data_IF_055451402996
#
_entry.id   IF_055451402996
#
_cell.length_a   1.000
_cell.length_b   1.000
_cell.length_c   1.000
_cell.angle_alpha   90.00
_cell.angle_beta   90.00
_cell.angle_gamma   90.00
#
_symmetry.space_group_name_H-M   'P 1'
#
loop_
_entity.id
_entity.type
_entity.pdbx_description
1 polymer ?
#
# COMPACT_ATOMS: atom_id res chain seq x y z
N UNK A 1 55.49 -51.22 -11.22
CA UNK A 1 53.62 -50.99 -10.60
C UNK A 1 53.35 -50.12 -10.16
N UNK A 2 52.57 -49.23 -10.30
CA UNK A 2 52.03 -48.29 -9.64
C UNK A 2 49.89 -48.79 -9.43
N UNK A 3 49.09 -48.40 -8.34
CA UNK A 3 48.04 -49.51 -7.81
C UNK A 3 47.18 -48.08 -8.09
N UNK A 4 46.39 -48.27 -8.68
CA UNK A 4 44.82 -47.67 -8.70
C UNK A 4 44.46 -48.09 -7.46
N UNK A 5 43.38 -47.28 -6.64
CA UNK A 5 41.71 -47.35 -5.80
C UNK A 5 40.77 -47.38 -6.29
N UNK A 6 40.20 -48.43 -6.70
CA UNK A 6 39.09 -48.90 -6.77
C UNK A 6 38.28 -48.16 -6.00
N UNK A 7 37.34 -47.07 -6.69
CA UNK A 7 35.97 -46.52 -5.55
C UNK A 7 34.83 -47.26 -6.08
N UNK A 8 34.32 -47.75 -4.90
CA UNK A 8 32.68 -48.54 -4.94
C UNK A 8 31.36 -47.76 -5.47
N UNK A 9 30.87 -47.89 -6.71
CA UNK A 9 29.93 -47.41 -6.95
C UNK A 9 28.27 -47.94 -6.18
N UNK A 10 27.99 -47.00 -4.94
CA UNK A 10 26.76 -47.91 -4.77
C UNK A 10 25.78 -47.31 -5.18
N UNK A 11 24.78 -47.76 -5.67
CA UNK A 11 23.66 -48.01 -6.58
C UNK A 11 22.67 -47.57 -5.59
N UNK A 12 22.08 -46.48 -5.91
CA UNK A 12 20.64 -45.75 -5.01
C UNK A 12 19.68 -46.51 -5.85
N UNK A 13 19.01 -47.68 -5.58
CA UNK A 13 17.73 -48.32 -6.04
C UNK A 13 16.49 -47.45 -6.58
N UNK A 14 15.94 -46.99 -7.59
CA UNK A 14 14.61 -46.39 -7.44
C UNK A 14 14.01 -47.25 -6.74
N UNK A 15 12.84 -46.12 -5.53
CA UNK A 15 11.63 -46.37 -5.41
C UNK A 15 10.76 -46.45 -5.86
N UNK A 16 9.43 -47.24 -6.29
CA UNK A 16 8.62 -46.66 -7.39
C UNK A 16 7.17 -46.36 -6.01
N UNK A 17 6.39 -44.96 -6.13
CA UNK A 17 5.57 -44.88 -5.19
C UNK A 17 4.28 -45.48 -5.54
N UNK A 18 3.65 -45.76 -4.24
CA UNK A 18 2.94 -46.74 -4.17
C UNK A 18 0.99 -45.63 -4.42
N UNK A 19 0.03 -46.83 -5.16
CA UNK A 19 -0.93 -45.98 -5.89
C UNK A 19 -2.40 -44.99 -4.63
N UNK A 20 -2.47 -44.66 -4.73
CA UNK A 20 -3.09 -43.12 -4.17
C UNK A 20 -4.36 -44.05 -4.12
N UNK A 21 -4.92 -44.87 -2.97
CA UNK A 21 -6.82 -44.98 -3.62
C UNK A 21 -7.34 -43.44 -2.40
N UNK A 22 -8.77 -43.31 -2.76
CA UNK A 22 -9.52 -42.08 -2.83
C UNK A 22 -10.18 -42.58 -1.56
N UNK A 23 -9.95 -41.64 -0.73
CA UNK A 23 -10.61 -41.72 0.29
C UNK A 23 -11.86 -40.34 0.95
N UNK A 24 -13.05 -40.37 1.13
CA UNK A 24 -13.70 -39.39 0.81
C UNK A 24 -14.00 -38.66 1.91
N UNK A 25 -14.52 -37.01 1.94
CA UNK A 25 -14.61 -36.10 2.22
C UNK A 25 -14.64 -36.47 4.24
N UNK A 26 -13.93 -34.90 5.08
CA UNK A 26 -14.27 -35.12 6.23
C UNK A 26 -13.34 -35.53 7.26
N UNK A 27 -12.75 -34.63 7.75
CA UNK A 27 -11.79 -34.36 9.07
C UNK A 27 -10.73 -33.24 9.45
N UNK A 28 -11.41 -32.63 10.29
CA UNK A 28 -10.89 -31.32 10.39
C UNK A 28 -8.90 -31.79 10.44
N UNK A 29 -7.89 -30.71 9.95
CA UNK A 29 -6.34 -30.99 10.76
C UNK A 29 -5.92 -30.16 11.76
N UNK A 30 -5.81 -30.58 12.38
CA UNK A 30 -4.78 -29.71 13.85
C UNK A 30 -3.50 -29.49 13.35
N UNK A 31 -3.17 -28.47 13.55
CA UNK A 31 -1.51 -28.17 13.22
C UNK A 31 -1.13 -29.14 13.65
N UNK A 32 -0.11 -29.62 13.51
CA UNK A 32 1.29 -30.37 14.14
C UNK A 32 2.55 -29.52 13.81
N UNK A 33 3.33 -29.16 14.77
CA UNK A 33 4.05 -28.46 14.95
C UNK A 33 5.60 -29.24 14.32
N UNK A 34 6.00 -28.22 13.62
CA UNK A 34 7.57 -29.09 12.78
C UNK A 34 8.15 -29.06 14.41
N UNK A 35 9.06 -29.88 14.93
CA UNK A 35 9.95 -29.88 15.24
C UNK A 35 10.99 -30.23 14.67
N UNK A 36 12.37 -29.70 14.30
CA UNK A 36 13.44 -29.74 13.28
C UNK A 36 14.69 -30.83 14.03
N UNK A 37 14.31 -31.94 13.84
CA UNK A 37 15.76 -33.46 14.86
C UNK A 37 16.90 -32.61 13.77
N UNK A 38 17.55 -32.48 15.16
CA UNK A 38 19.32 -32.35 14.89
C UNK A 38 19.61 -33.46 14.76
N UNK A 39 20.09 -34.62 13.92
CA UNK A 39 20.99 -35.63 14.16
C UNK A 39 22.77 -34.99 14.30
N UNK A 40 22.85 -35.91 15.30
CA UNK A 40 24.01 -35.84 15.62
C UNK A 40 24.78 -37.46 15.57
N UNK A 41 25.68 -37.68 14.96
CA UNK A 41 26.68 -38.62 14.96
C UNK A 41 27.26 -39.61 16.39
N UNK A 42 26.93 -40.61 16.33
CA UNK A 42 27.65 -40.98 17.21
C UNK A 42 28.50 -41.89 16.70
N UNK A 43 29.97 -42.06 17.67
CA UNK A 43 31.06 -42.33 16.99
C UNK A 43 31.59 -44.13 16.60
N UNK A 44 30.71 -44.84 16.22
CA UNK A 44 30.28 -46.19 15.36
C UNK A 44 29.84 -46.28 14.40
N UNK A 45 29.10 -45.62 13.95
CA UNK A 45 28.02 -45.86 12.72
C UNK A 45 27.44 -46.32 12.35
N UNK A 46 26.24 -46.57 13.03
CA UNK A 46 24.88 -47.54 13.26
C UNK A 46 24.07 -46.40 13.87
N UNK A 47 23.09 -46.54 12.96
CA UNK A 47 21.35 -45.78 13.57
C UNK A 47 20.85 -47.33 14.38
N UNK A 48 20.39 -46.87 15.49
CA UNK A 48 19.50 -47.44 16.40
C UNK A 48 18.68 -46.73 17.01
N UNK A 49 16.99 -46.69 17.28
CA UNK A 49 16.07 -46.35 17.74
C UNK A 49 16.02 -46.38 19.60
N UNK A 50 16.65 -46.11 20.02
CA UNK A 50 15.80 -46.26 21.83
C UNK A 50 14.66 -45.29 22.10
N UNK A 51 13.13 -45.76 21.71
CA UNK A 51 12.63 -44.65 22.35
C UNK A 51 11.33 -45.76 23.09
N UNK A 52 11.85 -45.26 24.79
CA UNK A 52 11.02 -45.36 25.72
C UNK A 52 10.25 -44.67 26.18
N UNK A 53 8.23 -45.03 26.31
CA UNK A 53 7.44 -44.31 26.33
C UNK A 53 6.96 -44.65 27.55
N UNK A 54 6.90 -43.72 28.67
CA UNK A 54 5.22 -43.78 29.57
C UNK A 54 3.40 -43.70 29.39
N UNK A 55 2.73 -44.38 30.19
CA UNK A 55 1.58 -44.20 29.33
C UNK A 55 0.43 -42.80 29.34
N UNK A 56 -0.27 -42.66 28.55
CA UNK A 56 -1.59 -41.83 28.26
C UNK A 56 -2.55 -42.16 29.20
N UNK A 57 -2.76 -41.30 30.05
CA UNK A 57 -4.19 -40.90 30.89
C UNK A 57 -5.35 -40.23 29.80
N UNK A 58 -6.14 -40.57 29.94
CA UNK A 58 -7.67 -40.50 29.06
C UNK A 58 -8.53 -39.57 30.20
N UNK A 59 -9.34 -38.73 29.92
CA UNK A 59 -9.94 -38.24 30.87
C UNK A 59 -11.47 -37.51 29.82
N UNK A 60 -12.37 -38.27 30.29
CA UNK A 60 -13.61 -38.00 29.25
C UNK A 60 -14.84 -36.47 28.87
N UNK A 61 -15.50 -37.00 28.33
CA UNK A 61 -16.06 -35.69 27.37
C UNK A 61 -17.30 -35.14 29.02
N UNK A 62 -17.77 -33.97 28.55
CA UNK A 62 -18.99 -33.21 28.95
C UNK A 62 -19.56 -32.33 27.80
N UNK A 63 -20.46 -33.20 27.28
CA UNK A 63 -21.38 -32.18 26.47
C UNK A 63 -22.50 -31.39 27.38
N UNK A 64 -22.40 -30.12 26.82
CA UNK A 64 -23.98 -29.46 27.43
C UNK A 64 -24.33 -28.96 26.50
N UNK A 65 -25.75 -29.53 25.93
CA UNK A 65 -26.53 -29.02 25.21
C UNK A 65 -27.44 -27.49 25.59
N UNK A 66 -27.71 -26.67 24.28
CA UNK A 66 -28.33 -25.08 24.85
C UNK A 66 -28.94 -25.44 23.21
N UNK A 67 -30.00 -25.36 23.05
CA UNK A 67 -31.04 -24.33 23.23
C UNK A 67 -30.91 -23.21 22.31
N UNK A 68 -31.42 -23.69 21.24
CA UNK A 68 -32.04 -22.90 20.20
C UNK A 68 -33.02 -22.10 20.50
N UNK A 69 -32.83 -20.49 20.12
CA UNK A 69 -34.14 -19.79 20.47
C UNK A 69 -33.90 -18.55 18.93
N UNK A 70 -34.71 -18.81 17.80
CA UNK A 70 -34.80 -18.06 17.10
C UNK A 70 -35.63 -16.46 17.31
N UNK A 71 -34.92 -15.51 17.20
CA UNK A 71 -35.72 -14.03 17.07
C UNK A 71 -35.52 -13.44 15.00
N UNK A 72 -36.36 -14.19 14.53
CA UNK A 72 -36.26 -13.15 13.64
C UNK A 72 -36.66 -11.29 13.61
N UNK A 73 -36.12 -10.20 13.12
CA UNK A 73 -36.16 -8.86 12.54
C UNK A 73 -35.02 -8.63 11.98
N UNK A 74 -34.89 -8.68 10.57
CA UNK A 74 -35.54 -7.99 10.04
C UNK A 74 -34.04 -6.77 9.36
N UNK A 75 -33.76 -7.41 8.32
CA UNK A 75 -33.00 -6.32 7.45
C UNK A 75 -33.52 -5.90 6.03
N UNK A 76 -33.56 -4.41 6.46
CA UNK A 76 -33.67 -3.50 5.13
C UNK A 76 -33.12 -2.91 5.05
N UNK A 77 -32.01 -3.34 3.81
CA UNK A 77 -31.08 -2.56 3.15
C UNK A 77 -31.68 -2.45 2.25
N UNK A 78 -31.39 -0.66 2.71
CA UNK A 78 -31.55 0.09 1.59
C UNK A 78 -31.02 0.29 0.45
N UNK A 79 -31.25 -0.09 -0.80
CA UNK A 79 -30.77 -0.26 -2.14
C UNK A 79 -30.26 1.38 -2.28
N UNK A 80 -29.20 2.14 -2.18
CA UNK A 80 -28.58 3.53 -2.95
C UNK A 80 -28.50 3.03 -4.51
N UNK A 81 -29.60 4.11 -5.23
CA UNK A 81 -29.22 3.65 -6.85
C UNK A 81 -28.85 4.02 -7.23
N UNK A 82 -27.88 3.28 -8.28
CA UNK A 82 -26.86 3.12 -9.50
C UNK A 82 -27.22 4.66 -10.33
N UNK A 83 -25.76 5.18 -10.42
CA UNK A 83 -25.49 6.12 -10.90
C UNK A 83 -24.33 5.64 -12.04
N UNK A 84 -25.58 5.42 -13.47
CA UNK A 84 -24.55 5.24 -14.66
C UNK A 84 -23.55 6.58 -14.92
N UNK A 85 -22.81 5.56 -15.61
CA UNK A 85 -21.79 6.69 -16.39
C UNK A 85 -22.17 7.50 -17.54
N UNK A 86 -21.58 8.32 -17.93
CA UNK A 86 -21.79 9.44 -18.71
C UNK A 86 -20.62 9.12 -19.73
N UNK A 87 -20.76 8.34 -20.66
CA UNK A 87 -20.18 8.42 -22.14
C UNK A 87 -20.30 9.58 -22.75
N UNK A 88 -18.77 10.10 -22.91
CA UNK A 88 -18.99 11.11 -24.21
C UNK A 88 -17.83 10.86 -25.02
N UNK A 89 -18.01 10.02 -26.48
CA UNK A 89 -17.26 9.56 -27.30
C UNK A 89 -16.10 10.05 -28.05
N UNK A 90 -14.64 9.40 -28.16
CA UNK A 90 -13.58 10.34 -29.40
C UNK A 90 -14.40 10.38 -30.65
N UNK A 91 -14.35 11.62 -30.84
CA UNK A 91 -14.00 12.16 -32.31
C UNK A 91 -13.49 13.49 -31.98
N UNK A 92 -12.91 14.18 -32.83
CA UNK A 92 -11.73 14.56 -33.78
C UNK A 92 -11.39 15.57 -34.05
N UNK A 93 -9.76 16.04 -34.24
CA UNK A 93 -9.44 16.30 -35.57
C UNK A 93 -7.61 17.17 -35.23
N UNK A 94 -6.92 16.19 -36.32
CA UNK A 94 -5.74 16.66 -36.64
C UNK A 94 -6.28 17.34 -37.59
N UNK A 95 -5.20 18.79 -37.95
CA UNK A 95 -4.73 19.63 -39.32
C UNK A 95 -3.26 19.96 -38.52
N UNK A 96 -2.31 19.98 -39.02
CA UNK A 96 -1.38 20.14 -39.65
C UNK A 96 -0.91 21.81 -40.31
N UNK A 97 0.36 21.87 -40.23
CA UNK A 97 1.18 23.24 -40.87
C UNK A 97 2.75 23.19 -40.10
N UNK A 98 3.30 22.73 -41.30
CA UNK A 98 4.78 23.06 -41.66
C UNK A 98 5.12 24.41 -41.73
N UNK A 99 6.08 25.04 -41.43
CA UNK A 99 6.61 26.00 -42.20
C UNK A 99 8.13 26.19 -41.68
N UNK A 100 9.37 25.87 -42.54
CA UNK A 100 10.74 26.39 -42.46
C UNK A 100 10.88 27.39 -43.16
N UNK A 101 11.55 28.14 -42.34
CA UNK A 101 12.82 29.23 -42.90
C UNK A 101 13.90 30.17 -42.09
N UNK A 102 15.12 29.66 -42.24
CA UNK A 102 15.72 29.66 -41.13
C UNK A 102 16.54 31.15 -41.81
N UNK A 103 16.76 32.50 -40.83
CA UNK A 103 18.75 32.95 -41.03
C UNK A 103 19.05 34.01 -40.18
N UNK A 104 19.89 33.51 -39.48
CA UNK A 104 21.13 34.76 -39.15
C UNK A 104 21.18 35.24 -38.08
N UNK A 105 21.62 35.32 -36.49
CA UNK A 105 22.94 36.05 -36.02
C UNK A 105 23.13 37.11 -36.43
N UNK A 106 22.65 38.21 -34.67
CA UNK A 106 23.66 38.75 -34.59
C UNK A 106 23.40 39.22 -33.06
N UNK A 107 24.27 38.96 -31.94
CA UNK A 107 24.61 38.98 -30.17
C UNK A 107 24.23 40.74 -29.87
N UNK A 108 23.74 41.02 -29.40
CA UNK A 108 23.76 42.36 -28.26
C UNK A 108 22.60 42.48 -27.09
N UNK A 109 22.81 42.38 -26.20
CA UNK A 109 22.16 42.84 -24.42
C UNK A 109 20.69 41.81 -24.49
N UNK A 110 20.67 40.85 -23.42
CA UNK A 110 19.31 41.08 -22.62
C UNK A 110 18.86 42.16 -22.11
N UNK A 111 17.53 42.13 -22.58
CA UNK A 111 16.41 43.49 -21.87
C UNK A 111 15.70 42.56 -20.72
N UNK A 112 16.37 43.48 -19.44
CA UNK A 112 15.58 43.00 -18.37
C UNK A 112 14.59 42.72 -18.82
N UNK A 113 13.55 41.53 -18.78
CA UNK A 113 12.23 41.04 -19.14
C UNK A 113 11.23 41.54 -17.65
N UNK A 114 10.49 42.53 -17.81
CA UNK A 114 10.14 42.52 -16.52
C UNK A 114 8.94 41.09 -16.12
N UNK A 115 9.34 41.03 -15.04
CA UNK A 115 8.50 39.29 -14.14
C UNK A 115 7.42 39.44 -14.57
N UNK A 116 6.68 39.44 -16.09
CA UNK A 116 5.26 38.38 -15.74
C UNK A 116 5.21 38.11 -14.17
N UNK A 117 4.41 38.72 -13.45
CA UNK A 117 3.76 37.45 -12.31
C UNK A 117 2.01 37.51 -13.12
N UNK A 118 2.21 36.32 -13.80
CA UNK A 118 1.34 35.46 -14.25
C UNK A 118 0.49 35.20 -12.56
N UNK A 119 -0.58 36.20 -11.99
CA UNK A 119 -1.30 36.01 -11.42
C UNK A 119 -2.31 35.51 -12.42
N UNK A 120 -2.43 34.06 -12.72
CA UNK A 120 -3.13 33.50 -13.53
C UNK A 120 -4.24 32.90 -11.96
N UNK A 121 -5.52 33.82 -12.02
CA UNK A 121 -6.50 33.21 -11.17
C UNK A 121 -6.95 31.70 -12.26
N UNK A 122 -5.92 30.83 -12.27
CA UNK A 122 -6.12 29.52 -13.07
C UNK A 122 -7.51 29.27 -11.86
N UNK A 123 -7.96 28.64 -12.79
CA UNK A 123 -9.29 28.02 -11.85
C UNK A 123 -8.54 26.58 -11.63
N UNK A 124 -8.29 26.41 -10.26
CA UNK A 124 -7.98 25.19 -9.82
C UNK A 124 -8.83 24.06 -9.34
N UNK A 125 -8.84 23.16 -10.07
CA UNK A 125 -9.83 21.62 -9.44
C UNK A 125 -9.35 21.36 -8.38
N UNK A 126 -10.47 21.28 -7.58
CA UNK A 126 -10.61 20.49 -6.33
C UNK A 126 -9.84 19.31 -6.67
N UNK A 127 -9.31 19.01 -5.43
CA UNK A 127 -8.78 17.48 -5.22
C UNK A 127 -10.22 16.66 -4.72
N UNK A 128 -10.50 15.68 -5.68
CA UNK A 128 -11.35 14.58 -4.74
C UNK A 128 -10.96 14.31 -3.35
N UNK A 129 -11.90 14.17 -2.58
CA UNK A 129 -11.52 13.62 -0.91
C UNK A 129 -11.98 11.99 -1.42
N UNK A 130 -11.45 11.43 -0.21
CA UNK A 130 -11.96 9.79 -0.04
C UNK A 130 -11.58 9.90 1.29
N UNK A 131 -11.84 8.39 1.40
CA UNK A 131 -12.26 7.73 2.73
C UNK A 131 -11.12 7.68 3.62
N UNK A 132 -10.69 7.55 4.82
CA UNK A 132 -10.18 7.30 5.48
C UNK A 132 -9.25 6.37 5.63
N UNK A 133 -10.20 4.81 5.52
CA UNK A 133 -9.83 3.59 5.47
C UNK A 133 -9.89 3.28 7.43
N UNK A 134 -9.28 1.76 7.32
CA UNK A 134 -9.26 1.58 8.91
C UNK A 134 -8.25 1.65 9.48
N UNK A 135 -7.18 2.53 9.31
CA UNK A 135 -6.09 2.64 9.49
C UNK A 135 -5.15 3.98 9.90
N UNK A 136 -6.23 4.75 9.89
CA UNK A 136 -5.88 6.39 10.34
C UNK A 136 -5.53 6.14 11.95
N UNK A 137 -4.22 6.70 12.15
CA UNK A 137 -4.14 6.86 13.52
C UNK A 137 -3.60 8.03 13.61
N UNK A 138 -4.07 9.07 14.69
CA UNK A 138 -3.72 9.95 15.18
C UNK A 138 -2.15 10.38 16.31
N UNK A 139 -1.36 10.00 15.37
CA UNK A 139 0.33 10.13 16.19
C UNK A 139 1.07 11.32 16.88
N UNK A 140 0.03 11.96 16.10
CA UNK A 140 0.89 13.78 16.49
C UNK A 140 2.63 13.36 16.18
N UNK A 141 3.02 13.03 16.04
CA UNK A 141 4.40 13.06 15.44
C UNK A 141 4.59 14.00 14.09
N UNK A 142 5.20 14.54 14.51
CA UNK A 142 5.89 15.92 13.39
C UNK A 142 7.13 15.59 12.67
N UNK A 143 6.87 14.94 11.67
CA UNK A 143 8.52 15.00 11.28
C UNK A 143 8.44 14.27 9.64
N UNK A 144 9.67 15.08 8.95
CA UNK A 144 9.94 15.22 7.63
C UNK A 144 10.02 13.42 7.14
N UNK A 145 10.91 13.04 7.65
CA UNK A 145 11.82 11.62 7.82
C UNK A 145 10.01 10.98 7.97
N UNK A 146 9.58 10.10 7.99
CA UNK A 146 8.81 9.04 8.34
C UNK A 146 9.03 7.21 8.44
N UNK A 147 9.91 7.43 7.48
CA UNK A 147 10.39 5.66 6.87
C UNK A 147 10.91 5.04 8.47
N UNK A 148 11.47 5.61 9.74
CA UNK A 148 11.73 4.56 10.74
C UNK A 148 12.92 3.63 10.10
N UNK A 149 13.46 3.69 9.29
CA UNK A 149 14.38 2.84 9.01
C UNK A 149 14.22 1.74 7.78
N UNK A 150 12.51 1.48 8.04
CA UNK A 150 11.62 0.55 6.69
C UNK A 150 12.69 0.65 5.94
N UNK A 151 12.61 -0.51 5.39
CA UNK A 151 13.25 -1.38 4.14
C UNK A 151 11.90 -0.94 2.80
N UNK A 152 12.73 -0.30 1.92
CA UNK A 152 11.90 -0.49 0.38
C UNK A 152 12.37 0.89 -0.27
N UNK A 153 12.15 1.46 -1.55
CA UNK A 153 12.30 2.03 -2.35
C UNK A 153 12.03 3.52 -2.09
N UNK A 154 13.08 4.46 -2.14
CA UNK A 154 12.74 5.56 -1.23
C UNK A 154 12.36 6.64 -2.20
N UNK A 155 11.25 7.33 -1.36
CA UNK A 155 9.92 7.88 -2.12
C UNK A 155 9.87 9.70 -0.90
N UNK A 156 10.09 10.20 -1.62
CA UNK A 156 10.17 11.90 -1.73
C UNK A 156 9.11 12.65 -2.18
N UNK A 157 8.09 13.06 -1.18
CA UNK A 157 6.43 13.44 -1.72
C UNK A 157 7.11 15.01 -1.26
N UNK A 158 6.61 15.86 -2.08
CA UNK A 158 6.04 17.12 -2.14
C UNK A 158 4.99 17.34 -2.45
N UNK A 159 3.86 18.13 -1.37
CA UNK A 159 2.57 18.44 -1.64
C UNK A 159 2.61 20.29 -1.53
N UNK A 160 2.05 20.61 -2.50
CA UNK A 160 1.46 22.44 -2.42
C UNK A 160 0.14 22.42 -1.98
N UNK A 161 -0.21 22.79 -1.01
CA UNK A 161 -1.81 22.90 -0.56
C UNK A 161 -2.04 24.46 -1.29
N UNK A 162 -3.74 24.39 -1.68
CA UNK A 162 -4.05 25.73 -2.42
C UNK A 162 -5.58 25.23 -1.89
N UNK A 163 -6.00 26.58 -1.87
CA UNK A 163 -7.63 27.48 -1.49
C UNK A 163 -8.45 26.84 -2.72
N UNK A 164 -9.09 26.19 -3.42
CA UNK A 164 -9.97 26.12 -4.11
C UNK A 164 -10.90 27.19 -4.75
N UNK A 165 -11.19 28.26 -3.54
CA UNK A 165 -11.70 29.50 -4.05
C UNK A 165 -10.87 30.48 -4.68
N UNK A 166 -9.92 30.58 -4.79
CA UNK A 166 -8.64 31.59 -4.80
C UNK A 166 -7.76 31.04 -5.30
N UNK A 167 -7.28 30.18 -5.72
CA UNK A 167 -6.04 29.12 -5.58
C UNK A 167 -4.52 29.88 -4.55
N UNK A 168 -5.00 30.10 -4.22
CA UNK A 168 -3.79 30.53 -2.53
C UNK A 168 -3.21 29.64 -2.17
N UNK A 169 -2.08 29.82 -2.18
CA UNK A 169 -1.26 28.57 -0.96
C UNK A 169 -1.87 28.31 0.16
N UNK A 170 -2.51 27.21 0.92
CA UNK A 170 -2.80 27.32 2.43
C UNK A 170 -1.60 27.24 3.54
N UNK A 171 -1.05 28.11 4.10
CA UNK A 171 -0.21 27.85 4.83
C UNK A 171 -0.40 27.35 6.67
N UNK A 172 0.03 27.07 7.27
CA UNK A 172 0.17 26.64 8.74
C UNK A 172 -1.19 25.59 8.57
N UNK A 173 -1.62 24.62 7.72
CA UNK A 173 -2.26 23.68 7.89
C UNK A 173 -1.90 22.08 8.21
N UNK A 174 -1.96 21.70 9.37
CA UNK A 174 -1.03 20.21 9.47
C UNK A 174 -1.92 18.97 8.64
N UNK A 175 -1.18 18.49 7.98
CA UNK A 175 -1.38 16.79 7.29
C UNK A 175 -0.45 15.78 7.49
N UNK A 176 -1.31 15.01 8.08
CA UNK A 176 -0.97 13.64 8.20
C UNK A 176 -0.46 13.02 7.00
N UNK A 177 0.40 11.80 7.23
CA UNK A 177 0.50 10.90 5.84
C UNK A 177 0.55 9.65 6.85
N UNK A 178 0.13 8.37 6.01
CA UNK A 178 0.19 6.99 6.74
C UNK A 178 0.35 6.12 5.24
N UNK A 179 0.94 5.15 5.31
CA UNK A 179 0.62 4.10 4.15
C UNK A 179 1.40 2.49 4.83
N UNK A 180 1.04 1.68 4.24
CA UNK A 180 1.78 0.57 4.61
C UNK A 180 3.43 0.29 3.93
N UNK A 181 3.86 -0.25 4.84
CA UNK A 181 5.23 -0.82 4.06
C UNK A 181 5.45 -1.89 2.72
N UNK A 182 6.39 -2.05 2.83
CA UNK A 182 6.94 -2.76 1.41
C UNK A 182 6.42 -4.34 1.28
N UNK A 183 5.67 -4.35 2.58
CA UNK A 183 5.18 -6.07 2.46
C UNK A 183 3.63 -6.02 2.68
N UNK A 184 3.09 -4.73 2.96
CA UNK A 184 1.74 -4.14 2.47
C UNK A 184 1.38 -3.83 4.16
N UNK A 185 1.63 -3.90 5.02
CA UNK A 185 1.47 -3.87 6.73
C UNK A 185 1.78 -2.30 6.91
N UNK A 186 0.39 -1.56 7.92
CA UNK A 186 0.51 -0.67 8.56
C UNK A 186 1.35 -0.71 9.54
N UNK A 187 1.60 0.36 10.42
CA UNK A 187 1.64 0.41 11.60
C UNK A 187 0.90 0.66 12.75
N UNK A 188 0.73 0.50 13.85
CA UNK A 188 0.06 1.37 15.04
C UNK A 188 -1.13 0.68 15.28
N UNK A 189 -1.85 -0.10 14.41
CA UNK A 189 -2.98 -0.89 14.25
C UNK A 189 -2.60 -2.41 14.24
N UNK A 190 -3.81 -3.62 14.36
CA UNK A 190 -4.40 -4.28 13.94
C UNK A 190 -4.37 -4.99 12.82
N UNK A 191 -3.63 -5.36 12.48
CA UNK A 191 -4.00 -5.33 10.90
C UNK A 191 -4.23 -6.84 10.42
N UNK A 192 -4.54 -7.85 11.41
CA UNK A 192 -5.19 -9.08 11.18
C UNK A 192 -7.00 -8.74 11.66
N UNK A 193 -7.10 -7.59 11.40
CA UNK A 193 -8.75 -7.57 11.93
C UNK A 193 -9.32 -7.16 10.35
N UNK A 194 -8.26 -6.55 9.46
CA UNK A 194 -8.52 -6.04 8.23
C UNK A 194 -8.02 -7.39 6.74
N UNK A 195 -7.01 -8.05 7.45
CA UNK A 195 -6.22 -9.05 6.77
C UNK A 195 -5.74 -10.02 7.27
N UNK A 196 -6.37 -11.20 7.84
CA UNK A 196 -6.14 -12.32 8.03
C UNK A 196 -4.57 -12.98 7.57
N UNK A 197 -4.10 -13.13 9.09
CA UNK A 197 -2.66 -13.42 9.06
C UNK A 197 -1.86 -12.34 9.31
N UNK A 198 -2.11 -10.50 9.11
CA UNK A 198 -0.82 -10.18 9.53
C UNK A 198 -0.90 -9.64 10.25
N UNK A 199 0.23 -9.22 11.15
CA UNK A 199 0.37 -8.93 11.72
C UNK A 199 -0.45 -7.63 12.61
N UNK A 200 -0.48 -8.26 14.28
CA UNK A 200 -0.66 -6.72 15.19
C UNK A 200 0.43 -5.86 15.17
N UNK A 201 0.96 -4.42 15.22
CA UNK A 201 1.76 -3.87 14.83
C UNK A 201 1.27 -2.42 15.59
N UNK A 202 0.26 -3.05 16.98
CA UNK A 202 -0.16 -1.22 17.94
C UNK A 202 1.37 -1.12 18.37
N UNK A 203 1.11 0.21 18.59
CA UNK A 203 2.30 0.56 19.07
C UNK A 203 3.33 0.94 18.29
N UNK A 204 3.62 0.36 17.22
CA UNK A 204 4.80 1.27 16.31
C UNK A 204 4.23 2.19 15.50
N UNK A 205 4.85 3.07 14.60
CA UNK A 205 4.95 3.97 14.15
C UNK A 205 5.48 4.42 12.63
N UNK A 206 6.12 3.65 12.25
CA UNK A 206 6.63 3.97 11.24
C UNK A 206 5.91 4.63 10.04
N UNK A 207 6.36 5.12 9.12
CA UNK A 207 5.28 5.57 7.58
C UNK A 207 4.34 6.19 8.45
N UNK A 208 4.43 6.93 8.99
CA UNK A 208 3.37 7.78 9.86
C UNK A 208 3.81 8.76 10.15
N UNK A 209 3.41 9.95 9.62
CA UNK A 209 4.05 11.58 9.93
C UNK A 209 2.94 12.69 9.82
N UNK A 210 3.10 14.25 10.65
CA UNK A 210 2.70 14.94 10.69
C UNK A 210 3.87 15.72 10.12
N UNK A 211 3.20 16.72 8.95
CA UNK A 211 3.88 18.47 8.70
C UNK A 211 2.93 19.33 9.01
N UNK A 212 3.68 20.11 9.12
CA UNK A 212 2.82 21.58 9.03
C UNK A 212 3.01 22.67 7.69
N UNK A 213 2.41 22.85 6.68
CA UNK A 213 2.16 23.46 5.89
C UNK A 213 3.38 24.69 5.46
N UNK A 214 4.06 25.20 4.97
CA UNK A 214 4.50 26.25 5.34
C UNK A 214 4.05 27.63 4.47
N UNK A 215 4.72 28.68 4.58
CA UNK A 215 4.05 29.48 3.82
C UNK A 215 3.70 29.55 2.02
N UNK A 216 4.10 29.14 1.70
CA UNK A 216 3.67 28.90 0.20
C UNK A 216 3.13 27.06 -0.10
N UNK A 217 1.93 26.70 1.05
CA UNK A 217 1.37 25.96 1.10
C UNK A 217 2.17 24.54 1.38
N UNK A 218 3.28 24.39 1.35
CA UNK A 218 4.29 23.22 1.01
C UNK A 218 4.31 22.16 2.29
N UNK A 219 3.95 21.21 1.96
CA UNK A 219 4.43 19.96 2.96
C UNK A 219 5.42 18.85 2.22
N UNK A 220 6.25 18.29 2.70
CA UNK A 220 7.21 17.20 2.71
C UNK A 220 7.32 16.41 3.22
N UNK A 221 7.32 14.80 2.53
CA UNK A 221 7.71 13.71 3.40
C UNK A 221 8.69 12.94 2.95
N UNK A 222 9.53 12.28 3.60
CA UNK A 222 10.51 11.18 2.97
C UNK A 222 9.91 9.97 3.52
N UNK A 223 9.49 8.59 2.86
CA UNK A 223 9.03 7.69 2.93
C UNK A 223 9.39 6.86 1.94
N UNK A 224 8.99 5.69 2.45
CA UNK A 224 8.97 4.45 1.10
C UNK A 224 8.12 3.92 0.04
N UNK A 225 7.99 3.61 -1.09
CA UNK A 225 7.16 3.16 -1.97
C UNK A 225 5.82 1.91 -1.35
N UNK A 226 4.54 2.45 -1.47
CA UNK A 226 4.24 1.39 -0.79
C UNK A 226 3.88 0.23 -0.90
N UNK A 227 3.98 -1.25 -0.25
CA UNK A 227 3.55 -1.80 -0.49
C UNK A 227 1.62 -2.31 -1.41
N UNK A 228 1.91 -3.10 -1.84
CA UNK A 228 0.40 -4.04 -1.89
C UNK A 228 0.15 -4.59 -1.08
N UNK A 229 -1.52 -4.88 -0.25
CA UNK A 229 -2.26 -5.39 0.44
C UNK A 229 -3.84 -5.90 -0.01
N UNK A 230 -4.56 -6.81 -0.26
CA UNK A 230 -5.59 -7.00 -0.55
C UNK A 230 -6.91 -6.03 0.59
N UNK A 231 -7.82 -4.95 0.14
CA UNK A 231 -8.69 -5.59 -0.73
C UNK A 231 -7.98 -4.21 -1.69
N UNK A 232 -7.23 -3.51 -1.20
CA UNK A 232 -7.05 -1.99 -2.31
C UNK A 232 -6.08 -1.97 -2.99
N UNK A 233 -6.36 -1.14 -4.27
CA UNK A 233 -4.61 -0.80 -4.87
C UNK A 233 -3.53 -0.46 -4.29
N UNK A 234 -2.49 -0.23 -4.63
CA UNK A 234 -1.13 0.29 -3.83
C UNK A 234 -2.04 2.27 -3.88
N UNK A 235 -1.33 2.55 -2.61
CA UNK A 235 -2.14 4.06 -2.22
C UNK A 235 -0.71 4.67 -0.72
N UNK A 236 -0.84 5.89 -0.76
CA UNK A 236 -0.43 6.78 0.67
C UNK A 236 -1.69 7.80 0.61
N UNK A 237 -2.08 7.78 2.14
CA UNK A 237 -2.58 8.48 2.57
C UNK A 237 -2.75 9.67 3.27
N UNK A 238 -3.48 10.70 2.72
CA UNK A 238 -2.75 11.96 3.76
C UNK A 238 -4.89 12.54 4.41
N UNK A 239 -4.34 13.35 5.32
CA UNK A 239 -5.51 13.82 6.27
C UNK A 239 -5.09 15.26 6.63
N UNK A 240 -5.62 16.26 6.37
CA UNK A 240 -5.68 17.96 6.83
C UNK A 240 -7.05 17.91 8.18
N UNK A 241 -6.76 17.75 9.58
CA UNK A 241 -7.79 18.12 10.53
C UNK A 241 -7.70 19.76 10.17
N UNK A 242 -9.40 19.75 10.19
CA UNK A 242 -9.88 20.71 10.49
C UNK A 242 -10.97 21.12 11.31
N UNK A 243 -10.46 20.97 12.74
CA UNK A 243 -11.72 21.15 14.39
C UNK A 243 -12.09 19.93 14.04
N UNK A 244 -13.39 19.29 14.47
CA UNK A 244 -13.92 17.71 14.24
C UNK A 244 -13.93 16.91 12.97
N UNK A 245 -13.73 18.14 11.63
CA UNK A 245 -13.59 17.17 10.35
C UNK A 245 -12.34 17.10 10.19
N UNK A 246 -12.25 16.66 9.07
CA UNK A 246 -10.92 16.24 8.30
C UNK A 246 -11.38 15.87 6.50
N UNK A 247 -10.19 16.94 5.83
CA UNK A 247 -10.16 16.54 4.73
C UNK A 247 -9.12 15.33 3.93
N UNK A 248 -9.70 14.40 3.90
CA UNK A 248 -8.80 13.07 3.41
C UNK A 248 -8.57 13.11 1.81
N UNK A 249 -7.82 12.50 1.50
CA UNK A 249 -7.43 12.37 0.23
C UNK A 249 -6.71 10.88 0.21
N UNK A 250 -6.40 10.16 -0.75
CA UNK A 250 -5.61 9.49 -0.95
C UNK A 250 -4.86 9.38 -2.15
N UNK A 251 -3.51 9.11 -2.96
CA UNK A 251 -2.83 8.94 -3.97
C UNK A 251 -2.80 7.58 -3.93
N UNK A 252 -3.07 6.91 -5.40
CA UNK A 252 -3.03 5.61 -5.80
C UNK A 252 -2.04 5.67 -6.92
N UNK A 253 -1.42 4.64 -7.25
CA UNK A 253 0.09 4.32 -7.91
C UNK A 253 -0.56 3.80 -9.66
N UNK A 254 -0.28 4.23 -10.83
CA UNK A 254 -0.21 3.52 -12.00
C UNK A 254 -0.28 2.09 -12.00
N UNK A 255 -1.09 1.60 -12.03
CA UNK A 255 -1.27 -0.05 -12.18
C UNK A 255 0.15 -0.36 -12.87
N UNK A 256 0.89 -0.18 -14.27
CA UNK A 256 1.58 -0.59 -15.09
C UNK A 256 2.91 -0.06 -14.30
N UNK A 257 3.08 1.30 -13.30
CA UNK A 257 4.09 1.61 -12.49
C UNK A 257 4.59 0.53 -11.32
N UNK A 258 3.33 0.25 -10.89
CA UNK A 258 3.27 -1.26 -9.73
C UNK A 258 3.95 -2.30 -10.41
N UNK A 259 3.49 -2.44 -11.82
CA UNK A 259 3.88 -3.69 -11.83
C UNK A 259 4.93 -4.08 -12.53
N UNK A 260 5.53 -2.95 -13.05
CA UNK A 260 7.24 -3.32 -12.78
C UNK A 260 7.83 -3.05 -11.62
N UNK A 261 7.52 -2.19 -11.17
CA UNK A 261 8.44 -2.39 -9.38
C UNK A 261 8.28 -3.37 -8.74
N UNK A 262 7.28 -3.95 -8.48
CA UNK A 262 6.63 -5.32 -8.05
C UNK A 262 7.32 -6.32 -8.69
N UNK A 263 7.80 -6.39 -9.35
CA UNK A 263 8.23 -7.81 -10.71
C UNK A 263 9.70 -7.87 -10.77
N UNK A 264 10.09 -6.33 -10.48
CA UNK A 264 11.92 -6.02 -10.78
C UNK A 264 12.67 -5.45 -10.06
N UNK A 265 11.75 -5.11 -8.72
CA UNK A 265 12.69 -4.32 -7.73
C UNK A 265 12.14 -4.63 -6.03
N UNK A 266 13.11 -5.15 -5.70
CA UNK A 266 13.56 -6.26 -3.93
C UNK A 266 13.31 -5.00 -3.40
N UNK A 267 12.80 -4.97 -2.42
CA UNK A 267 12.19 -5.93 -1.66
C UNK A 267 10.80 -6.51 -2.18
N UNK A 268 10.13 -5.57 -3.04
CA UNK A 268 9.01 -5.66 -3.74
C UNK A 268 8.45 -7.06 -4.78
N UNK A 269 9.53 -7.93 -5.62
CA UNK A 269 9.93 -8.39 -6.41
C UNK A 269 9.41 -9.71 -5.73
N UNK A 270 9.30 -10.41 -4.68
CA UNK A 270 8.75 -11.16 -3.79
C UNK A 270 7.47 -11.61 -4.04
N UNK A 271 6.28 -10.36 -4.25
CA UNK A 271 5.07 -10.98 -4.50
C UNK A 271 4.25 -10.65 -5.92
N UNK A 272 4.91 -10.15 -6.63
CA UNK A 272 4.10 -10.07 -7.71
C UNK A 272 3.61 -9.04 -8.10
N UNK A 273 2.05 -8.85 -8.80
CA UNK A 273 1.38 -7.67 -9.58
C UNK A 273 0.22 -7.71 -8.50
N UNK A 274 -0.01 -6.65 -7.91
CA UNK A 274 -1.03 -6.11 -7.04
C UNK A 274 -2.58 -6.63 -7.54
N UNK A 275 -3.48 -7.66 -6.62
CA UNK A 275 -4.49 -8.01 -7.64
C UNK A 275 -5.74 -6.91 -7.70
N UNK A 276 -5.65 -5.58 -7.05
CA UNK A 276 -6.76 -4.82 -7.03
C UNK A 276 -6.11 -3.99 -7.81
N UNK A 277 -7.05 -4.18 -9.21
CA UNK A 277 -6.64 -2.65 -10.08
C UNK A 277 -7.47 -1.26 -9.58
N UNK A 278 -6.62 0.18 -9.88
CA UNK A 278 -6.68 1.15 -9.71
C UNK A 278 -8.28 2.06 -10.58
N UNK A 279 -8.37 1.60 -12.04
CA UNK A 279 -9.48 1.68 -12.27
C UNK A 279 -10.37 1.69 -12.18
N UNK A 280 -11.03 0.44 -11.34
CA UNK A 280 -11.96 -0.09 -11.27
C UNK A 280 -12.53 0.33 -8.87
N UNK A 281 -11.30 1.52 -8.98
CA UNK A 281 -11.26 1.66 -7.71
C UNK A 281 -11.21 2.97 -7.68
N UNK A 282 -10.35 3.70 -7.99
CA UNK A 282 -9.91 5.05 -7.93
C UNK A 282 -10.18 6.21 -8.73
N UNK A 283 -11.06 7.65 -8.48
CA UNK A 283 -11.28 8.34 -9.31
C UNK A 283 -9.72 8.51 -9.91
N UNK A 284 -9.89 8.91 -11.77
CA UNK A 284 -8.72 9.44 -11.94
C UNK A 284 -8.37 10.72 -11.41
N UNK A 285 -8.38 11.48 -11.19
CA UNK A 285 -7.85 12.55 -10.63
C UNK A 285 -6.88 12.26 -9.29
N UNK A 286 -6.88 10.93 -8.58
CA UNK A 286 -6.33 10.64 -7.79
C UNK A 286 -5.25 9.60 -8.04
N UNK A 287 -4.90 9.13 -9.43
CA UNK A 287 -3.99 8.10 -10.05
C UNK A 287 -3.46 8.88 -10.31
N UNK A 288 -1.49 8.29 -9.65
CA UNK A 288 -0.52 9.14 -10.06
C UNK A 288 0.89 8.29 -10.55
N UNK A 289 1.53 9.34 -11.37
CA UNK A 289 2.40 8.20 -11.29
C UNK A 289 4.07 9.03 -10.96
N UNK A 290 4.64 8.27 -9.97
CA UNK A 290 5.37 9.00 -9.28
C UNK A 290 6.95 9.06 -10.53
N UNK A 291 8.00 9.95 -10.40
CA UNK A 291 8.64 10.26 -11.20
C UNK A 291 10.04 9.50 -10.39
N UNK A 292 11.39 9.65 -11.22
CA UNK A 292 12.84 9.27 -10.87
C UNK A 292 13.21 7.71 -11.38
N UNK A 293 14.07 7.28 -10.32
CA UNK A 293 14.07 5.67 -10.78
C UNK A 293 14.24 4.63 -9.54
N UNK A 294 14.44 3.51 -9.22
CA UNK A 294 14.12 2.83 -7.95
C UNK A 294 14.80 2.86 -7.08
N UNK A 295 16.19 4.12 -7.41
CA UNK A 295 16.95 4.48 -5.99
C UNK A 295 16.33 5.62 -5.22
N UNK A 296 15.26 6.30 -6.16
CA UNK A 296 15.41 7.61 -5.24
C UNK A 296 13.66 7.82 -6.27
N UNK A 297 12.47 7.66 -6.20
CA UNK A 297 10.90 8.04 -6.68
C UNK A 297 10.92 9.76 -5.71
N UNK A 298 10.32 10.41 -6.75
CA UNK A 298 9.22 11.37 -6.47
C UNK A 298 8.38 11.65 -6.59
N UNK A 299 7.12 12.50 -5.76
CA UNK A 299 6.13 12.76 -5.89
C UNK A 299 5.80 13.80 -5.38
N UNK A 300 5.70 15.19 -7.37
CA UNK A 300 5.22 16.40 -6.62
C UNK A 300 4.30 16.59 -7.07
N UNK A 301 2.89 17.49 -6.53
CA UNK A 301 1.79 17.31 -6.54
C UNK A 301 1.14 18.79 -5.48
N UNK A 302 0.11 19.01 -6.78
CA UNK A 302 -0.94 20.44 -6.23
C UNK A 302 -1.85 19.29 -5.26
N UNK A 303 -2.45 19.80 -4.30
CA UNK A 303 -3.71 19.56 -3.71
C UNK A 303 -4.42 20.57 -3.48
N UNK A 304 -6.03 20.91 -3.92
CA UNK A 304 -6.48 22.27 -3.99
C UNK A 304 -7.78 21.78 -2.78
N UNK A 305 -7.93 22.24 -1.68
CA UNK A 305 -8.52 21.71 -0.80
C UNK A 305 -10.05 22.95 -0.32
N UNK A 306 -11.55 22.55 -0.49
CA UNK A 306 -12.14 23.44 -0.67
C UNK A 306 -12.30 23.91 0.59
N UNK A 307 -11.71 24.58 1.48
CA UNK A 307 -12.07 25.09 3.02
C UNK A 307 -13.35 25.41 3.10
N UNK A 308 -14.06 26.08 2.66
CA UNK A 308 -15.34 26.57 3.00
C UNK A 308 -17.00 25.34 3.23
N UNK A 309 -15.80 24.17 2.16
CA UNK A 309 -17.03 22.70 2.51
C UNK A 309 -16.25 22.53 3.80
N UNK A 310 -15.22 22.75 4.17
CA UNK A 310 -14.37 21.79 5.42
C UNK A 310 -15.16 22.76 6.68
N UNK A 311 -15.28 23.87 6.35
CA UNK A 311 -15.70 24.92 7.20
C UNK A 311 -17.40 25.03 7.41
N UNK A 312 -17.97 24.64 6.75
CA UNK A 312 -19.01 24.13 6.60
C UNK A 312 -20.01 22.94 7.39
N UNK A 313 -19.10 21.95 6.77
CA UNK A 313 -19.12 20.90 7.37
C UNK A 313 -18.80 20.46 9.00
N UNK A 314 -17.98 21.57 9.36
CA UNK A 314 -17.36 21.57 10.74
C UNK A 314 -18.64 22.23 11.64
N UNK A 315 -19.72 23.89 11.27
CA UNK A 315 -20.44 23.87 12.25
C UNK A 315 -21.78 23.25 11.75
N UNK A 316 -22.35 21.96 11.14
CA UNK A 316 -23.15 21.32 11.29
C UNK A 316 -22.87 19.73 12.32
N UNK A 317 -21.71 19.78 12.49
CA UNK A 317 -21.76 18.74 14.13
C UNK A 317 -21.09 19.47 14.95
N UNK A 318 -21.02 20.48 15.18
CA UNK A 318 -21.25 21.41 16.79
C UNK A 318 -22.55 21.73 16.85
#
# INVERSE_FOLDING_TARGET
>A
MPITPKIPTILCARMVPPRMRSVNRRTVYHVAAWRSARWQLNASGRCGNNAVSPPVRVFGSAHVDRGRRRTRKGNEMARLPDRQPYGMTRRSLLKAGALTAAAVATGCAEPDRPRVVSGSGGVCTVTPDFEDGPFYVNTGLVRQDVTEGHDGVPLAIRLVLRDATNCEPIAGLPVDIWSADASGIYSGVDNGRIVEDLPDTRGATYLRGRQISAPGGEVRFDTVFPGWYRPRPPHLHFTAPFGDQAFTWQFFIEDAFCDDLYTTVAPYDTRGVHPRRTGDFAPEGLIVVPAGTPRQLTLDMDVTIDKTNLSRLARETT
#
